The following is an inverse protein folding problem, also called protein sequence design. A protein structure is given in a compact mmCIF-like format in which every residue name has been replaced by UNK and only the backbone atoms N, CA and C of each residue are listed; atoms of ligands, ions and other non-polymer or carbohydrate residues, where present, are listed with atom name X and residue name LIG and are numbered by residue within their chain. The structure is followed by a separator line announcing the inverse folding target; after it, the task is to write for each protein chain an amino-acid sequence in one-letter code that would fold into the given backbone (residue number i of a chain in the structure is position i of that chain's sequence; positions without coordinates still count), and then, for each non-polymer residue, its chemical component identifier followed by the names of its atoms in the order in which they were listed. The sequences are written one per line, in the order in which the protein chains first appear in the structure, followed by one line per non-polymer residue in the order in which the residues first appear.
data_IF_039854142843
#
_entry.id   IF_039854142843
#
_cell.length_a   1.000
_cell.length_b   1.000
_cell.length_c   1.000
_cell.angle_alpha   90.00
_cell.angle_beta   90.00
_cell.angle_gamma   90.00
#
_symmetry.space_group_name_H-M   'P 1'
#
loop_
_entity.id
_entity.type
_entity.pdbx_description
1 polymer ?
#
# COMPACT_ATOMS: atom_id res chain seq x y z
N UNK A 1 -21.26 9.57 -19.47
CA UNK A 1 -21.32 10.07 -17.99
C UNK A 1 -20.82 9.16 -16.64
N UNK A 2 -21.43 7.71 -16.91
CA UNK A 2 -21.39 6.75 -16.12
C UNK A 2 -20.16 6.19 -15.73
N UNK A 3 -18.77 6.55 -16.87
CA UNK A 3 -16.97 6.18 -16.67
C UNK A 3 -16.52 7.39 -15.88
N UNK A 4 -17.15 8.95 -16.28
CA UNK A 4 -16.56 9.64 -15.52
C UNK A 4 -16.74 9.42 -14.32
N UNK A 5 -18.44 9.08 -13.52
CA UNK A 5 -18.74 9.03 -12.60
C UNK A 5 -18.28 8.07 -11.61
N UNK A 6 -17.59 6.96 -12.74
CA UNK A 6 -16.83 5.95 -11.90
C UNK A 6 -15.28 5.90 -11.49
N UNK A 7 -14.57 7.23 -12.36
CA UNK A 7 -13.06 7.03 -12.19
C UNK A 7 -13.27 8.63 -10.98
N UNK A 8 -14.09 9.59 -10.81
CA UNK A 8 -14.08 10.16 -10.08
C UNK A 8 -14.42 9.32 -8.82
N UNK A 9 -15.17 7.90 -8.37
CA UNK A 9 -15.27 7.53 -7.60
C UNK A 9 -14.04 6.71 -6.76
N UNK A 10 -13.44 6.18 -7.79
CA UNK A 10 -12.01 5.29 -7.62
C UNK A 10 -11.34 6.30 -7.02
N UNK A 11 -11.03 7.87 -7.81
CA UNK A 11 -10.09 8.65 -7.43
C UNK A 11 -10.75 9.04 -5.62
N UNK A 12 -12.22 9.29 -5.34
CA UNK A 12 -11.97 9.53 -4.30
C UNK A 12 -11.94 8.62 -2.64
N UNK A 13 -11.91 7.29 -3.66
CA UNK A 13 -11.54 6.33 -2.88
C UNK A 13 -10.03 6.54 -2.79
N UNK A 14 -9.36 6.63 -3.77
CA UNK A 14 -8.04 6.65 -3.64
C UNK A 14 -7.20 7.41 -2.50
N UNK A 15 -8.05 8.69 -2.76
CA UNK A 15 -7.98 10.04 -1.70
C UNK A 15 -8.15 9.33 -0.15
N UNK A 16 -8.84 9.20 0.14
CA UNK A 16 -9.58 7.97 1.26
C UNK A 16 -8.20 7.22 1.83
N UNK A 17 -7.83 5.96 1.04
CA UNK A 17 -6.47 5.24 0.92
C UNK A 17 -5.51 6.35 1.37
N UNK A 18 -5.29 7.12 0.68
CA UNK A 18 -4.06 7.85 1.16
C UNK A 18 -3.96 8.47 2.43
N UNK A 19 -5.12 8.80 2.86
CA UNK A 19 -5.33 9.28 4.11
C UNK A 19 -5.31 8.20 5.13
N UNK A 20 -5.72 7.38 4.74
CA UNK A 20 -5.83 6.08 5.76
C UNK A 20 -4.60 5.72 5.74
N UNK A 21 -3.48 5.48 4.93
CA UNK A 21 -2.27 5.18 4.85
C UNK A 21 -1.43 6.32 5.74
N UNK A 22 -1.33 7.58 5.43
CA UNK A 22 -0.81 8.84 6.82
C UNK A 22 -0.97 7.68 8.35
N UNK A 23 -2.30 7.77 8.74
CA UNK A 23 -2.70 7.26 9.64
C UNK A 23 -1.79 5.88 10.12
N UNK A 24 -2.14 4.66 9.08
CA UNK A 24 -1.06 3.40 9.03
C UNK A 24 0.27 3.56 9.18
N UNK A 25 0.92 4.30 8.54
CA UNK A 25 2.26 4.88 8.84
C UNK A 25 2.69 5.12 10.04
N UNK A 26 1.88 6.23 10.46
CA UNK A 26 2.01 7.13 11.72
C UNK A 26 1.94 5.70 12.99
N UNK A 27 1.14 5.25 13.37
CA UNK A 27 0.45 4.81 14.42
C UNK A 27 1.48 3.23 13.92
N UNK A 28 1.44 2.51 12.68
CA UNK A 28 2.76 1.39 12.62
C UNK A 28 4.20 2.02 13.37
N UNK A 29 4.50 3.24 12.67
CA UNK A 29 6.35 3.92 12.94
C UNK A 29 6.26 3.69 14.86
N UNK A 30 4.51 3.75 15.40
CA UNK A 30 4.95 4.07 16.87
C UNK A 30 4.87 2.67 17.69
N UNK A 31 4.17 1.38 16.91
CA UNK A 31 4.29 0.32 17.15
C UNK A 31 5.51 0.09 18.32
N UNK A 32 5.54 -0.48 19.25
CA UNK A 32 7.26 -0.97 19.88
C UNK A 32 6.37 -2.10 19.52
N UNK A 33 8.17 -2.54 19.30
CA UNK A 33 8.24 -4.28 18.83
C UNK A 33 9.53 -4.74 20.03
N UNK A 34 8.68 -5.92 21.00
CA UNK A 34 9.51 -6.33 21.94
C UNK A 34 11.28 -6.52 21.23
N UNK A 35 12.46 -6.40 21.85
CA UNK A 35 13.39 -6.26 21.59
C UNK A 35 13.83 -8.15 21.31
N UNK A 36 13.52 -8.85 22.12
CA UNK A 36 13.68 -10.09 22.15
C UNK A 36 13.20 -10.62 20.66
N UNK A 37 12.40 -10.14 19.88
CA UNK A 37 12.09 -10.81 18.55
C UNK A 37 13.20 -10.08 17.54
N UNK A 38 13.89 -8.77 18.05
CA UNK A 38 14.40 -8.04 17.06
C UNK A 38 15.95 -8.15 16.92
N UNK A 39 16.49 -8.38 18.33
CA UNK A 39 17.88 -8.91 18.62
C UNK A 39 18.59 -10.00 17.36
N UNK A 40 18.22 -11.07 17.28
CA UNK A 40 18.78 -12.21 16.08
C UNK A 40 18.58 -11.60 14.96
N UNK A 41 17.59 -10.67 14.27
CA UNK A 41 17.66 -10.58 13.33
C UNK A 41 18.56 -8.86 12.53
N UNK A 42 18.41 -8.03 13.96
CA UNK A 42 19.82 -6.96 14.17
C UNK A 42 20.90 -7.51 14.23
N UNK A 43 21.16 -8.87 14.78
CA UNK A 43 22.79 -8.92 14.91
C UNK A 43 23.36 -9.58 13.58
N UNK A 44 21.95 -9.87 12.25
CA UNK A 44 22.45 -10.72 11.00
C UNK A 44 22.44 -9.68 10.26
N UNK A 45 21.38 -8.51 10.68
CA UNK A 45 21.35 -7.34 9.86
C UNK A 45 20.20 -6.64 10.54
N UNK A 46 20.93 -5.07 10.23
CA UNK A 46 19.67 -4.01 11.00
C UNK A 46 18.40 -3.93 9.69
N UNK A 47 19.11 -3.71 8.66
CA UNK A 47 18.26 -3.39 7.33
C UNK A 47 17.20 -4.58 7.67
N UNK A 48 17.40 -5.41 7.70
CA UNK A 48 16.52 -6.47 7.83
C UNK A 48 15.44 -6.88 9.03
N UNK A 49 16.17 -6.60 10.25
CA UNK A 49 15.26 -5.98 11.49
C UNK A 49 14.30 -4.96 11.25
N UNK A 50 14.46 -3.88 10.46
CA UNK A 50 13.83 -2.88 9.98
C UNK A 50 12.68 -3.24 9.28
N UNK A 51 13.24 -4.04 8.29
CA UNK A 51 12.21 -4.25 6.76
C UNK A 51 11.10 -5.45 7.48
N UNK A 52 11.23 -6.54 8.38
CA UNK A 52 10.17 -7.54 9.45
C UNK A 52 9.50 -6.36 10.02
N UNK A 53 9.60 -5.24 10.43
CA UNK A 53 8.95 -4.51 11.40
C UNK A 53 7.93 -3.87 10.14
N UNK A 54 8.65 -3.21 9.40
CA UNK A 54 7.51 -2.42 8.27
C UNK A 54 7.12 -2.88 7.40
N UNK A 55 6.96 -4.46 7.12
CA UNK A 55 6.14 -5.46 6.81
C UNK A 55 4.88 -5.74 7.56
N UNK A 56 5.79 -5.93 9.13
CA UNK A 56 3.96 -6.64 9.65
C UNK A 56 3.40 -5.00 10.25
N UNK A 57 3.85 -4.22 10.86
CA UNK A 57 3.20 -2.74 11.02
C UNK A 57 2.34 -1.71 10.21
N UNK A 58 3.31 -1.98 9.00
CA UNK A 58 2.69 -1.03 7.73
C UNK A 58 2.23 -1.75 6.25
N UNK A 59 3.13 -2.43 5.81
CA UNK A 59 2.28 -3.25 4.61
C UNK A 59 1.06 -4.10 4.57
N UNK A 60 1.69 -4.69 5.71
CA UNK A 60 0.01 -5.82 6.03
C UNK A 60 -0.88 -5.12 6.22
N UNK A 61 -1.25 -3.85 7.19
CA UNK A 61 -2.08 -3.30 7.40
C UNK A 61 -2.71 -2.05 5.85
N UNK A 62 -1.63 -1.78 5.80
CA UNK A 62 -1.93 -0.64 4.25
C UNK A 62 -2.24 -1.40 3.19
N UNK A 63 -2.19 -3.35 2.95
CA UNK A 63 -2.45 -3.74 1.80
C UNK A 63 -3.67 -4.22 2.23
N UNK A 64 -4.20 -4.60 3.38
CA UNK A 64 -5.46 -5.08 3.63
C UNK A 64 -6.62 -3.62 4.01
N UNK A 65 -5.85 -2.16 3.78
CA UNK A 65 -6.95 -1.37 3.57
C UNK A 65 -7.22 -0.65 2.16
N UNK A 66 -6.44 -1.30 1.27
CA UNK A 66 -6.30 -1.34 -0.31
C UNK A 66 -7.13 -2.04 -0.93
N UNK A 67 -7.06 -3.56 0.12
CA UNK A 67 -7.96 -4.83 -0.68
C UNK A 67 -9.85 -4.30 -0.12
N UNK A 68 -9.55 -3.66 1.01
CA UNK A 68 -11.10 -3.70 1.57
C UNK A 68 -11.54 -2.30 0.93
N UNK A 69 -10.87 -1.30 0.00
CA UNK A 69 -11.36 -0.17 -0.51
C UNK A 69 -11.57 -0.99 -2.45
N UNK A 70 -10.40 -2.11 -2.84
CA UNK A 70 -10.38 -1.99 -3.62
C UNK A 70 -12.25 -3.21 -3.88
N UNK A 71 -12.28 -3.86 -3.03
CA UNK A 71 -13.71 -4.78 -2.72
C UNK A 71 -14.65 -3.57 -2.90
N UNK A 72 -14.76 -2.44 -2.06
CA UNK A 72 -16.14 -1.38 -1.91
C UNK A 72 -15.91 -0.81 -3.71
N UNK A 73 -15.27 -0.66 -4.75
CA UNK A 73 -14.78 -0.23 -6.16
C UNK A 73 -15.65 -1.59 -6.72
N UNK A 74 -15.57 -2.55 -6.48
CA UNK A 74 -16.37 -3.65 -7.41
C UNK A 74 -17.66 -3.79 -6.95
N UNK A 75 -17.79 -3.45 -5.42
CA UNK A 75 -19.67 -3.54 -5.48
C UNK A 75 -20.53 -1.62 -5.66
N UNK A 76 -19.69 -1.15 -5.56
CA UNK A 76 -20.11 0.40 -6.55
C UNK A 76 -19.69 0.40 -7.79
N UNK A 77 -18.94 -0.27 -7.80
CA UNK A 77 -18.71 -0.35 -9.79
C UNK A 77 -19.13 -1.79 -10.13
N UNK A 78 -20.21 -2.17 -11.42
CA UNK A 78 -20.75 -2.63 -11.98
C UNK A 78 -19.89 -4.03 -13.24
N UNK A 79 -18.50 -3.30 -13.41
CA UNK A 79 -17.53 -3.28 -14.08
C UNK A 79 -16.49 -2.51 -14.44
N UNK A 80 -15.55 -2.79 -12.97
CA UNK A 80 -14.56 -1.93 -12.66
C UNK A 80 -13.18 -2.18 -13.90
N UNK A 81 -13.03 -1.04 -14.58
CA UNK A 81 -11.97 -1.58 -15.37
C UNK A 81 -10.56 -1.38 -14.57
N UNK A 82 -9.65 -1.99 -15.28
CA UNK A 82 -8.27 -1.51 -14.98
C UNK A 82 -7.62 -0.26 -14.39
N UNK A 83 -8.51 0.94 -15.18
CA UNK A 83 -8.51 2.25 -14.80
C UNK A 83 -8.81 2.64 -13.48
N UNK A 84 -9.97 2.12 -13.24
CA UNK A 84 -10.38 2.30 -12.02
C UNK A 84 -9.16 1.91 -10.57
N UNK A 85 -9.12 0.74 -10.36
CA UNK A 85 -7.94 0.15 -9.39
C UNK A 85 -6.58 0.94 -9.76
N UNK A 86 -6.26 1.31 -10.56
CA UNK A 86 -5.08 2.03 -11.04
C UNK A 86 -5.09 3.61 -10.53
N UNK A 87 -6.81 4.39 -10.28
CA UNK A 87 -7.07 5.57 -9.86
C UNK A 87 -7.25 5.42 -8.27
N UNK A 88 -7.76 4.23 -7.89
CA UNK A 88 -7.22 3.84 -6.43
C UNK A 88 -6.39 3.82 -5.87
N UNK A 89 -5.31 3.28 -6.26
CA UNK A 89 -3.79 3.36 -5.82
C UNK A 89 -2.91 4.49 -5.87
N UNK A 90 -3.35 5.56 -7.41
CA UNK A 90 -2.52 6.33 -7.61
C UNK A 90 -2.46 7.19 -6.84
N UNK A 91 -3.24 7.37 -6.20
CA UNK A 91 -3.12 8.80 -4.64
C UNK A 91 -1.99 8.72 -3.89
N UNK A 92 -2.29 6.78 -3.59
CA UNK A 92 -1.00 6.95 -2.15
C UNK A 92 0.10 6.89 -2.82
N UNK A 93 0.25 6.01 -4.41
CA UNK A 93 1.86 6.30 -5.15
C UNK A 93 2.62 7.18 -5.09
N UNK A 94 1.76 8.39 -4.94
CA UNK A 94 1.81 10.07 -5.57
C UNK A 94 2.39 10.31 -4.20
N UNK A 95 1.23 10.50 -3.29
CA UNK A 95 2.02 10.44 -1.69
C UNK A 95 3.14 9.88 -1.10
N UNK A 96 3.09 8.70 -1.28
CA UNK A 96 4.45 8.12 -0.85
C UNK A 96 5.60 8.14 -1.76
N UNK A 97 5.69 8.76 -3.09
CA UNK A 97 6.68 9.13 -3.66
C UNK A 97 6.97 10.82 -3.28
N UNK A 98 6.25 11.64 -3.26
CA UNK A 98 6.37 12.85 -2.36
C UNK A 98 7.24 12.67 -1.00
N UNK A 99 6.73 11.89 -0.10
CA UNK A 99 7.27 12.03 1.06
C UNK A 99 8.85 11.08 0.84
N UNK A 100 8.35 10.13 0.32
CA UNK A 100 10.25 9.16 -0.24
C UNK A 100 11.55 10.28 -0.90
N UNK A 101 10.37 11.27 -2.17
CA UNK A 101 11.39 12.44 -2.40
C UNK A 101 11.98 13.42 -1.14
N UNK A 102 11.32 14.25 0.13
CA UNK A 102 11.58 14.54 0.63
C UNK A 102 12.45 14.31 1.24
N UNK A 103 12.75 12.99 1.85
CA UNK A 103 13.04 12.40 3.05
C UNK A 103 15.09 12.86 2.92
N UNK A 104 15.39 13.50 3.34
CA UNK A 104 16.97 13.93 2.97
C UNK A 104 17.35 13.53 4.16
N UNK A 105 18.83 13.19 3.93
CA UNK A 105 19.34 11.98 3.73
C UNK A 105 18.71 10.74 3.13
N UNK A 106 18.26 11.00 1.99
CA UNK A 106 17.83 9.17 1.33
C UNK A 106 18.97 8.39 1.50
N UNK A 107 18.60 7.52 2.54
CA UNK A 107 19.81 6.34 2.66
C UNK A 107 19.31 5.36 2.21
N UNK A 108 19.95 4.29 1.22
CA UNK A 108 19.70 3.44 0.48
C UNK A 108 19.02 2.23 1.28
N UNK A 109 19.40 2.38 2.10
CA UNK A 109 18.88 1.37 3.69
C UNK A 109 17.24 1.56 3.82
N UNK A 110 16.92 3.04 3.79
CA UNK A 110 14.91 3.32 3.56
C UNK A 110 14.48 2.71 2.99
N UNK A 111 15.01 3.06 1.15
CA UNK A 111 14.55 2.31 0.34
C UNK A 111 14.93 0.48 0.03
N UNK A 112 15.51 0.21 0.73
CA UNK A 112 15.45 -1.63 0.95
C UNK A 112 14.62 -1.78 1.78
N UNK A 113 14.18 -1.09 3.23
CA UNK A 113 13.10 -1.32 4.16
C UNK A 113 11.82 -1.44 3.28
N UNK A 114 11.34 -0.45 2.79
CA UNK A 114 9.85 0.36 1.98
C UNK A 114 10.04 -0.96 0.80
N UNK A 115 11.11 -1.09 0.22
CA UNK A 115 10.75 -1.82 -0.86
C UNK A 115 10.01 -3.58 -0.90
N UNK A 116 9.89 -4.15 0.29
CA UNK A 116 8.35 -4.83 0.02
C UNK A 116 7.35 -4.62 0.48
N UNK A 117 7.12 -3.55 0.93
CA UNK A 117 5.80 -2.89 0.59
C UNK A 117 5.20 -2.23 -0.59
N UNK A 118 5.91 -1.82 -1.34
CA UNK A 118 5.33 -1.65 -2.89
C UNK A 118 5.52 -3.00 -3.60
N UNK A 119 6.18 -4.04 -3.72
CA UNK A 119 5.93 -5.51 -4.02
C UNK A 119 4.99 -5.90 -3.41
N UNK A 120 4.10 -5.78 -2.25
CA UNK A 120 3.48 -6.36 -1.54
C UNK A 120 1.99 -6.09 -2.72
N UNK A 121 2.24 -4.36 -2.34
CA UNK A 121 0.87 -3.78 -2.99
C UNK A 121 0.85 -3.74 -4.69
N UNK A 122 1.94 -4.15 -5.29
CA UNK A 122 1.97 -4.69 -6.84
C UNK A 122 1.52 -5.63 -7.07
N UNK A 123 1.90 -6.42 -6.17
CA UNK A 123 1.55 -7.84 -5.76
C UNK A 123 -0.24 -8.39 -5.94
N UNK A 124 -0.79 -7.79 -4.93
CA UNK A 124 -2.32 -7.16 -4.82
C UNK A 124 -2.80 -6.90 -5.53
N UNK A 125 -2.44 -5.59 -6.28
CA UNK A 125 -3.15 -5.23 -7.46
C UNK A 125 -2.86 -6.29 -9.08
N UNK A 126 -1.82 -6.53 -9.18
CA UNK A 126 -1.76 -7.41 -9.96
C UNK A 126 -2.75 -8.76 -10.04
N UNK A 127 -2.34 -9.85 -8.39
CA UNK A 127 -3.86 -10.50 -8.35
C UNK A 127 -5.30 -9.72 -8.46
N UNK A 128 -5.23 -8.81 -8.24
CA UNK A 128 -6.65 -7.91 -8.42
C UNK A 128 -7.42 -7.67 -9.65
N UNK A 129 -6.41 -7.28 -10.71
CA UNK A 129 -6.72 -7.25 -12.02
C UNK A 129 -6.96 -8.72 -13.05
N UNK A 130 -6.00 -9.48 -12.32
CA UNK A 130 -5.97 -10.41 -13.11
C UNK A 130 -7.38 -11.54 -12.66
N UNK A 131 -7.46 -11.91 -11.19
CA UNK A 131 -8.64 -12.17 -10.68
C UNK A 131 -10.08 -11.43 -11.45
N UNK A 132 -10.38 -10.56 -12.04
CA UNK A 132 -11.30 -9.45 -12.47
C UNK A 132 -11.63 -10.33 -14.13
N UNK A 133 -10.40 -10.31 -14.13
CA UNK A 133 -10.39 -11.23 -16.08
C UNK A 133 -11.11 -12.66 -15.98
N UNK A 134 -10.31 -13.08 -14.84
CA UNK A 134 -11.01 -14.78 -14.45
C UNK A 134 -12.30 -14.84 -14.76
N UNK A 135 -13.04 -13.48 -13.60
CA UNK A 135 -14.42 -13.65 -13.55
C UNK A 135 -15.15 -13.73 -14.50
N UNK A 136 -14.46 -12.90 -15.85
CA UNK A 136 -15.43 -12.44 -16.81
C UNK A 136 -15.46 -12.83 -18.33
N UNK A 137 -14.98 -14.39 -17.92
CA UNK A 137 -14.67 -15.27 -18.77
C UNK A 137 -15.75 -16.17 -18.46
#
# INVERSE_FOLDING_TARGET
MEQLKNRATALILGLVLAYAALWIIGVGAAIAIPAELLKPLAQLSTVLAFTLVDVLTIAVPLTAAFLILAFVVKLLIKKPDVSCYLLLLAPLVLTQLYFTLQAQPIILDNLLVMLPRYLLLAACFYFLVRGDKAVQA
#
